data_IF_911230949590
#
_entry.id   IF_911230949590
#
_cell.length_a   1.000
_cell.length_b   1.000
_cell.length_c   1.000
_cell.angle_alpha   90.00
_cell.angle_beta   90.00
_cell.angle_gamma   90.00
#
_symmetry.space_group_name_H-M   'P 1'
#
loop_
_entity.id
_entity.type
_entity.pdbx_description
1 polymer ?
#
# COMPACT_ATOMS: atom_id res chain seq x y z
N UNK A 1 -7.97 -18.01 14.86
CA UNK A 1 -6.68 -16.74 14.61
C UNK A 1 -6.06 -16.71 12.86
N UNK A 2 -5.79 -18.54 12.46
CA UNK A 2 -5.67 -18.52 11.16
C UNK A 2 -6.53 -17.96 9.96
N UNK A 3 -7.53 -17.62 10.46
CA UNK A 3 -8.08 -16.73 8.92
C UNK A 3 -8.00 -15.45 9.37
N UNK A 4 -8.17 -15.08 10.62
CA UNK A 4 -7.74 -13.35 11.34
C UNK A 4 -6.43 -13.13 10.53
N UNK A 5 -5.44 -13.96 10.80
CA UNK A 5 -4.00 -13.67 10.93
C UNK A 5 -3.96 -13.27 9.22
N UNK A 6 -4.46 -14.20 8.08
CA UNK A 6 -4.73 -14.08 6.96
C UNK A 6 -5.64 -12.49 6.38
N UNK A 7 -6.44 -12.39 6.92
CA UNK A 7 -7.27 -11.25 6.49
C UNK A 7 -6.58 -9.82 6.84
N UNK A 8 -5.34 -9.64 7.96
CA UNK A 8 -4.69 -9.04 8.54
C UNK A 8 -3.68 -9.03 7.62
N UNK A 9 -3.08 -9.95 6.81
CA UNK A 9 -1.89 -9.96 6.01
C UNK A 9 -2.70 -9.21 4.74
N UNK A 10 -3.41 -9.76 4.28
CA UNK A 10 -3.96 -8.87 3.01
C UNK A 10 -4.39 -7.37 3.56
N UNK A 11 -4.30 -6.97 3.85
CA UNK A 11 -4.68 -5.70 4.43
C UNK A 11 -3.26 -4.54 4.82
N UNK A 12 -2.24 -5.10 5.41
CA UNK A 12 -0.43 -4.78 5.77
C UNK A 12 -0.16 -4.99 4.13
N UNK A 13 -0.11 -5.98 3.40
CA UNK A 13 0.24 -6.08 1.91
C UNK A 13 0.02 -5.40 1.34
N UNK A 14 -1.47 -5.14 1.22
CA UNK A 14 -2.06 -4.13 0.39
C UNK A 14 -1.75 -2.64 1.05
N UNK A 15 -1.80 -2.29 2.13
CA UNK A 15 -1.14 -0.81 2.28
C UNK A 15 0.02 -0.85 2.12
N UNK A 16 1.23 -1.75 1.94
CA UNK A 16 2.31 -1.91 1.35
C UNK A 16 2.54 -1.72 -0.16
N UNK A 17 1.46 -2.34 -0.53
CA UNK A 17 1.36 -2.37 -2.15
C UNK A 17 1.15 -0.84 -2.77
N UNK A 18 0.40 -0.09 -1.98
CA UNK A 18 -0.14 1.20 -2.66
C UNK A 18 1.21 2.17 -2.11
N UNK A 19 1.78 2.62 -1.46
CA UNK A 19 2.26 3.37 -1.04
C UNK A 19 3.90 3.46 -1.81
N UNK A 20 3.98 2.36 -2.43
CA UNK A 20 5.43 1.50 -3.55
C UNK A 20 4.61 2.94 -4.56
N UNK A 21 3.70 2.51 -5.42
CA UNK A 21 3.08 3.38 -6.40
C UNK A 21 3.37 5.05 -6.35
N UNK A 22 2.94 5.88 -5.39
CA UNK A 22 3.39 7.54 -6.16
C UNK A 22 5.28 7.79 -5.94
N UNK A 23 5.95 6.24 -4.82
CA UNK A 23 7.28 6.63 -5.10
C UNK A 23 8.12 6.44 -6.78
N UNK A 24 7.39 5.22 -7.76
CA UNK A 24 7.95 4.51 -8.27
C UNK A 24 7.58 5.58 -9.70
N UNK A 25 6.06 6.64 -9.24
CA UNK A 25 5.20 7.20 -10.49
C UNK A 25 5.99 8.02 -10.05
N UNK A 26 6.95 9.27 -9.23
CA UNK A 26 8.03 10.62 -8.85
C UNK A 26 8.67 10.20 -9.56
N UNK A 27 9.58 9.28 -9.50
CA UNK A 27 10.49 8.67 -9.90
C UNK A 27 10.77 8.70 -11.28
N UNK A 28 9.84 7.86 -11.81
CA UNK A 28 9.30 8.10 -13.34
C UNK A 28 9.06 9.37 -13.60
N UNK A 29 8.42 10.11 -13.07
CA UNK A 29 8.09 11.83 -13.58
C UNK A 29 9.33 12.52 -13.73
N UNK A 30 10.37 12.04 -12.61
CA UNK A 30 11.49 12.99 -12.97
C UNK A 30 12.09 12.73 -13.85
N UNK A 31 12.55 11.29 -14.40
CA UNK A 31 13.01 10.73 -15.64
C UNK A 31 12.78 11.29 -17.05
N UNK A 32 11.26 11.29 -17.33
CA UNK A 32 10.54 11.55 -17.99
C UNK A 32 10.21 12.98 -18.63
N UNK A 33 9.87 13.79 -17.17
CA UNK A 33 9.36 14.65 -17.13
C UNK A 33 10.70 16.03 -16.98
N UNK A 34 11.67 15.59 -16.34
CA UNK A 34 12.59 16.44 -15.90
C UNK A 34 12.29 17.08 -14.49
N UNK A 35 11.15 17.03 -13.98
CA UNK A 35 11.29 17.22 -12.80
C UNK A 35 12.11 17.46 -11.44
N UNK A 36 12.24 18.27 -10.94
CA UNK A 36 13.71 18.08 -9.63
C UNK A 36 12.59 17.25 -8.39
N UNK A 37 13.85 16.14 -8.03
CA UNK A 37 13.70 15.05 -7.47
C UNK A 37 12.54 15.14 -6.64
N UNK A 38 11.43 15.15 -6.43
CA UNK A 38 10.76 16.16 -5.19
C UNK A 38 11.36 15.42 -3.75
N UNK A 39 11.64 13.75 -3.50
CA UNK A 39 12.10 13.04 -3.00
C UNK A 39 13.21 12.61 -3.06
N UNK A 40 14.00 12.86 -2.20
CA UNK A 40 15.38 12.56 -2.37
C UNK A 40 16.06 10.56 -1.69
N UNK A 41 16.25 9.50 -2.38
CA UNK A 41 16.34 8.20 -2.31
C UNK A 41 16.56 8.24 -0.55
N UNK A 42 17.16 8.67 0.36
CA UNK A 42 17.19 9.01 1.09
C UNK A 42 16.32 8.80 2.15
N UNK A 43 15.20 9.63 1.76
CA UNK A 43 14.16 10.01 2.51
C UNK A 43 13.13 8.82 2.38
N UNK A 44 13.11 8.43 0.90
CA UNK A 44 12.34 7.09 0.48
C UNK A 44 12.19 6.05 1.24
N UNK A 45 13.55 5.72 1.97
CA UNK A 45 14.05 4.67 2.71
C UNK A 45 13.72 5.01 3.91
N UNK A 46 13.56 6.30 4.59
CA UNK A 46 13.26 6.59 5.61
C UNK A 46 11.78 6.27 6.13
N UNK A 47 11.27 6.95 5.12
CA UNK A 47 9.53 6.86 5.07
C UNK A 47 9.30 5.00 5.27
N UNK A 48 9.96 4.29 3.92
CA UNK A 48 9.82 2.61 4.07
C UNK A 48 10.26 2.11 5.32
N UNK A 49 11.75 2.43 5.86
CA UNK A 49 11.95 1.69 6.71
C UNK A 49 11.35 2.38 8.21
N UNK A 50 11.21 3.36 8.37
CA UNK A 50 11.21 4.29 9.54
C UNK A 50 9.77 4.13 9.79
N UNK A 51 8.56 4.79 8.79
CA UNK A 51 7.40 5.69 9.46
C UNK A 51 6.14 4.41 8.99
N UNK A 52 5.95 4.42 7.90
CA UNK A 52 5.75 3.14 7.31
C UNK A 52 5.69 1.51 7.71
N UNK A 53 6.90 1.76 8.62
CA UNK A 53 7.02 -0.30 9.49
C UNK A 53 5.83 -0.19 10.52
N UNK A 54 5.72 1.06 11.40
CA UNK A 54 4.86 1.53 12.29
C UNK A 54 3.61 1.07 12.50
N UNK A 55 2.49 1.88 11.15
CA UNK A 55 1.19 1.29 10.74
C UNK A 55 1.15 -0.49 10.16
N UNK A 56 2.17 -0.87 9.40
CA UNK A 56 2.18 -1.91 8.49
C UNK A 56 2.24 -3.01 9.59
N UNK A 57 2.60 -2.96 10.82
CA UNK A 57 2.73 -3.85 12.10
C UNK A 57 1.08 -3.61 12.82
N UNK A 58 0.89 -2.83 13.06
CA UNK A 58 -0.45 -2.23 13.60
C UNK A 58 -1.83 -2.98 12.63
N UNK A 59 -1.32 -3.10 11.50
CA UNK A 59 -2.91 -3.63 10.64
C UNK A 59 -2.59 -5.56 10.77
N UNK A 60 -1.47 -5.29 11.03
CA UNK A 60 -1.14 -7.35 11.15
C UNK A 60 -1.89 -7.02 12.68
N UNK A 61 -2.26 -6.82 13.72
CA UNK A 61 -2.63 -6.71 14.69
C UNK A 61 -3.82 -6.27 14.68
N UNK A 62 -4.83 -6.24 13.86
CA UNK A 62 -6.08 -5.52 13.93
C UNK A 62 -7.26 -6.25 14.14
N UNK A 63 -7.96 -6.56 14.96
CA UNK A 63 -9.06 -6.85 15.43
C UNK A 63 -10.09 -7.46 14.83
N UNK A 64 -10.47 -9.10 14.47
CA UNK A 64 -11.48 -9.15 13.12
C UNK A 64 -12.48 -8.49 12.88
N UNK A 65 -12.68 -7.70 12.10
CA UNK A 65 -13.75 -7.51 11.49
C UNK A 65 -14.78 -8.41 11.10
N UNK A 66 -16.49 -8.19 11.81
CA UNK A 66 -17.12 -9.03 11.33
C UNK A 66 -16.94 -10.88 11.80
N UNK A 67 -17.80 -11.65 11.93
CA UNK A 67 -18.04 -13.09 12.10
C UNK A 67 -17.82 -13.99 11.15
N UNK A 68 -15.81 -13.76 11.54
CA UNK A 68 -15.07 -14.77 10.64
C UNK A 68 -15.34 -15.46 10.54
N UNK A 69 -16.02 -16.68 11.73
CA UNK A 69 -16.37 -18.19 12.38
C UNK A 69 -17.81 -18.21 10.94
N UNK A 70 -18.74 -17.21 10.79
CA UNK A 70 -19.96 -17.62 9.90
C UNK A 70 -19.62 -17.93 8.47
N UNK A 71 -18.41 -17.20 8.03
CA UNK A 71 -18.04 -17.32 6.84
C UNK A 71 -17.57 -18.78 6.32
N UNK A 72 -18.33 -19.05 4.95
CA UNK A 72 -17.43 -20.15 4.67
C UNK A 72 -15.97 -20.52 4.76
N UNK A 73 -15.14 -21.53 4.54
CA UNK A 73 -14.03 -21.78 4.43
C UNK A 73 -13.10 -21.14 3.03
N UNK A 74 -12.26 -20.60 3.03
CA UNK A 74 -11.44 -20.36 1.76
C UNK A 74 -11.45 -21.29 1.04
N UNK A 75 -11.72 -21.10 -0.18
CA UNK A 75 -10.63 -21.72 -1.27
C UNK A 75 -9.73 -21.67 -1.80
N UNK A 76 -9.03 -22.95 -1.95
CA UNK A 76 -7.42 -22.72 -2.16
C UNK A 76 -7.31 -22.19 -3.54
N UNK A 77 -8.32 -21.70 -4.38
CA UNK A 77 -7.91 -21.10 -5.58
C UNK A 77 -7.81 -19.29 -5.58
N UNK A 78 -8.22 -19.27 -4.32
CA UNK A 78 -8.74 -17.27 -3.58
C UNK A 78 -7.40 -17.14 -3.53
N UNK A 79 -6.32 -15.96 -4.27
CA UNK A 79 -5.09 -15.76 -3.80
C UNK A 79 -5.62 -14.95 -3.07
N UNK A 80 -4.35 -14.62 -1.51
CA UNK A 80 -4.51 -14.04 -0.93
C UNK A 80 -4.42 -12.16 -1.62
N UNK A 81 -3.67 -11.90 -2.38
CA UNK A 81 -4.08 -10.65 -2.95
C UNK A 81 -4.88 -10.91 -4.41
N UNK A 82 -6.10 -10.24 -4.17
CA UNK A 82 -7.17 -10.32 -5.80
C UNK A 82 -6.63 -9.31 -6.62
N UNK A 83 -6.67 -9.75 -7.97
CA UNK A 83 -6.15 -8.63 -8.89
C UNK A 83 -7.39 -6.83 -8.36
N UNK A 84 -8.55 -7.67 -8.17
CA UNK A 84 -9.19 -6.45 -7.87
C UNK A 84 -8.68 -5.49 -6.40
N UNK A 85 -8.55 -5.84 -5.91
CA UNK A 85 -7.63 -5.33 -4.58
C UNK A 85 -6.12 -4.81 -5.22
N UNK A 86 -5.62 -5.67 -5.70
CA UNK A 86 -4.29 -5.17 -6.73
C UNK A 86 -4.33 -3.42 -7.53
N UNK A 87 -5.56 -3.51 -7.97
CA UNK A 87 -6.38 -2.55 -9.26
C UNK A 87 -6.22 -1.41 -7.93
N UNK A 88 -7.26 -1.48 -7.02
CA UNK A 88 -7.95 -0.66 -6.45
C UNK A 88 -6.50 0.06 -5.57
N UNK A 89 -5.76 -0.35 -4.81
CA UNK A 89 -4.06 -0.08 -4.67
C UNK A 89 -3.79 1.18 -5.16
N UNK A 90 -3.02 0.46 -6.58
CA UNK A 90 -2.40 0.80 -7.43
C UNK A 90 -2.97 2.18 -7.92
N UNK A 91 -4.32 1.92 -8.64
CA UNK A 91 -5.07 2.78 -9.85
C UNK A 91 -5.68 4.09 -8.87
N UNK A 92 -6.59 3.89 -7.76
CA UNK A 92 -7.29 4.33 -7.20
C UNK A 92 -6.36 5.48 -5.71
N UNK A 93 -5.60 4.46 -4.88
CA UNK A 93 -4.80 5.16 -3.97
C UNK A 93 -3.58 5.90 -4.05
N UNK A 94 -2.66 4.70 -5.29
CA UNK A 94 -1.35 5.29 -5.67
C UNK A 94 -1.64 6.72 -6.34
N UNK A 95 -2.81 6.70 -7.19
CA UNK A 95 -2.92 7.60 -8.38
C UNK A 95 -3.22 9.16 -7.12
N UNK A 96 -3.83 9.18 -6.02
CA UNK A 96 -4.39 10.18 -5.31
C UNK A 96 -3.33 10.62 -4.57
N UNK A 97 -2.05 9.65 -4.17
CA UNK A 97 -0.97 9.60 -3.38
C UNK A 97 -0.37 10.59 -4.14
N UNK A 98 0.01 9.64 -5.44
CA UNK A 98 1.25 10.42 -6.67
C UNK A 98 0.58 12.44 -6.94
N UNK A 99 -0.74 12.68 -7.41
CA UNK A 99 -1.66 13.42 -7.31
C UNK A 99 -1.29 14.60 -6.40
N UNK A 100 -1.62 14.08 -4.92
CA UNK A 100 -1.39 15.25 -3.76
C UNK A 100 0.22 15.39 -3.33
N UNK A 101 1.10 14.30 -3.55
CA UNK A 101 2.72 15.00 -3.77
C UNK A 101 2.57 15.50 -4.82
N UNK A 102 2.56 15.60 -6.05
CA UNK A 102 2.92 16.37 -7.37
C UNK A 102 2.24 18.13 -6.48
N UNK A 103 0.98 17.73 -6.60
CA UNK A 103 0.56 19.48 -5.65
C UNK A 103 1.50 20.05 -4.89
N UNK A 104 1.89 19.24 -3.19
CA UNK A 104 2.74 19.43 -2.58
C UNK A 104 4.04 19.94 -2.81
N UNK A 105 4.61 19.70 -4.09
CA UNK A 105 5.46 19.98 -4.75
C UNK A 105 5.57 20.91 -5.67
N UNK A 106 4.87 21.90 -5.97
CA UNK A 106 4.56 22.85 -6.92
C UNK A 106 3.84 24.05 -6.10
N UNK A 107 3.49 23.69 -4.73
CA UNK A 107 2.70 24.93 -3.96
C UNK A 107 3.80 25.27 -2.63
#
# INVERSE_FOLDING_TARGET
EGRLIVDNLKKSVAYTLSHITPELLQFLAFVFVGIPLPLGTIMILAIDLGIEMMPSISYAEEKPEADILLRPPRKQSERLVSTKLMVFAYLVMGMIEFLGALYAYFV
#
